data_IF_744982389510
#
_entry.id   IF_744982389510
#
_cell.length_a   1.000
_cell.length_b   1.000
_cell.length_c   1.000
_cell.angle_alpha   90.00
_cell.angle_beta   90.00
_cell.angle_gamma   90.00
#
_symmetry.space_group_name_H-M   'P 1'
#
loop_
_entity.id
_entity.type
_entity.pdbx_description
1 polymer ?
#
# COMPACT_ATOMS: atom_id res chain seq x y z
N UNK A 1 -21.86 8.60 -0.89
CA UNK A 1 -20.82 8.86 -1.60
C UNK A 1 -19.94 9.07 -0.64
N UNK A 2 -18.61 9.03 0.09
CA UNK A 2 -17.99 9.36 1.49
C UNK A 2 -16.30 9.67 0.68
N UNK A 3 -15.85 11.04 0.57
CA UNK A 3 -15.41 11.79 -0.03
C UNK A 3 -13.55 11.57 1.23
N UNK A 4 -12.56 10.64 0.76
CA UNK A 4 -11.63 10.50 1.48
C UNK A 4 -10.57 11.00 1.33
N UNK A 5 -9.41 11.27 2.30
CA UNK A 5 -9.24 10.94 3.88
C UNK A 5 -10.02 11.95 4.51
N UNK A 6 -10.78 12.92 3.94
CA UNK A 6 -10.87 14.60 4.80
C UNK A 6 -12.30 14.37 5.39
N UNK A 7 -12.85 13.34 5.15
CA UNK A 7 -14.64 13.28 6.11
C UNK A 7 -13.88 12.09 6.93
N UNK A 8 -14.64 12.32 7.87
CA UNK A 8 -14.79 11.93 9.20
C UNK A 8 -15.92 10.14 8.70
N UNK A 9 -15.07 8.88 8.84
CA UNK A 9 -15.52 7.75 8.36
C UNK A 9 -15.04 6.54 9.35
N UNK A 10 -15.87 6.48 10.64
CA UNK A 10 -15.58 5.75 11.92
C UNK A 10 -16.59 4.05 11.28
N UNK A 11 -16.20 3.24 10.27
CA UNK A 11 -16.51 2.16 10.66
C UNK A 11 -15.04 0.57 11.41
N UNK A 12 -16.08 0.96 12.92
CA UNK A 12 -15.06 -0.23 13.58
C UNK A 12 -14.18 -1.49 13.36
N UNK A 13 -15.22 -1.67 11.94
CA UNK A 13 -14.70 -3.02 11.81
C UNK A 13 -13.65 -2.58 10.50
N UNK A 14 -13.42 -1.95 9.94
CA UNK A 14 -12.39 -1.51 8.72
C UNK A 14 -10.97 -0.96 9.29
N UNK A 15 -10.35 -1.21 9.77
CA UNK A 15 -8.96 -1.02 9.96
C UNK A 15 -8.26 -0.59 9.08
N UNK A 16 -8.37 -1.29 7.89
CA UNK A 16 -7.56 -0.69 6.58
C UNK A 16 -8.04 1.05 6.21
N UNK A 17 -9.45 1.53 6.23
CA UNK A 17 -9.63 2.93 5.78
C UNK A 17 -9.09 3.35 7.39
N UNK A 18 -9.61 3.20 8.57
CA UNK A 18 -8.95 3.77 9.50
C UNK A 18 -7.62 4.01 9.80
N UNK A 19 -6.51 3.25 9.51
CA UNK A 19 -5.68 3.10 9.34
C UNK A 19 -4.71 4.15 8.02
N UNK A 20 -5.86 4.18 6.98
CA UNK A 20 -5.51 5.12 5.63
C UNK A 20 -6.03 6.63 6.35
N UNK A 21 -6.91 6.86 6.93
CA UNK A 21 -7.25 8.04 7.21
C UNK A 21 -6.27 8.50 8.49
N UNK A 22 -5.89 7.63 9.20
CA UNK A 22 -4.95 8.44 10.06
C UNK A 22 -3.69 8.56 9.71
N UNK A 23 -3.27 8.02 8.75
CA UNK A 23 -1.94 8.33 7.74
C UNK A 23 -2.25 9.50 7.50
N UNK A 24 -3.16 10.01 6.73
CA UNK A 24 -3.52 11.11 5.62
C UNK A 24 -3.78 12.41 6.81
N UNK A 25 -3.98 12.38 8.33
CA UNK A 25 -4.15 13.21 9.09
C UNK A 25 -2.95 13.77 9.52
N UNK A 26 -2.06 12.45 9.83
CA UNK A 26 -0.95 12.70 10.67
C UNK A 26 0.47 13.41 9.24
N UNK A 27 -0.31 13.82 8.09
CA UNK A 27 0.58 14.23 7.00
C UNK A 27 0.95 13.48 5.83
N UNK A 28 0.97 12.18 6.02
CA UNK A 28 1.31 11.50 4.96
C UNK A 28 0.75 11.32 3.73
N UNK A 29 1.59 11.50 2.78
CA UNK A 29 0.81 11.75 1.47
C UNK A 29 0.35 10.35 1.14
N UNK A 30 -1.37 10.30 1.12
CA UNK A 30 -2.24 9.46 0.61
C UNK A 30 -3.04 9.35 -0.75
N UNK A 31 -3.63 8.69 -1.21
CA UNK A 31 -4.45 8.62 -2.43
C UNK A 31 -5.76 9.39 -2.26
N UNK A 32 -6.28 10.31 -2.89
CA UNK A 32 -7.82 10.90 -2.67
C UNK A 32 -8.68 9.50 -3.29
N UNK A 33 -9.60 9.42 -2.27
CA UNK A 33 -10.41 8.20 -2.48
C UNK A 33 -12.10 8.40 -2.57
N UNK A 34 -12.84 7.59 -2.58
CA UNK A 34 -14.36 7.95 -2.56
C UNK A 34 -15.24 6.40 -2.30
N UNK A 35 -15.69 6.09 -1.20
CA UNK A 35 -16.14 5.21 -0.50
C UNK A 35 -17.85 5.33 -1.13
N UNK A 36 -18.11 4.15 -1.49
CA UNK A 36 -19.70 3.72 -2.23
C UNK A 36 -20.06 2.66 -0.93
N UNK A 37 -20.97 3.14 -0.16
CA UNK A 37 -21.69 1.75 0.67
C UNK A 37 -22.60 0.85 -0.44
N UNK A 38 -22.84 -0.49 0.18
CA UNK A 38 -23.38 -1.54 -0.33
C UNK A 38 -24.43 -1.35 -1.78
N UNK A 39 -25.33 -0.70 -1.41
CA UNK A 39 -26.61 -0.25 -2.11
C UNK A 39 -26.61 0.95 -2.59
N UNK A 40 -25.43 1.56 -2.02
CA UNK A 40 -25.58 3.09 -3.12
C UNK A 40 -25.80 3.39 -4.22
N UNK A 41 -27.25 4.37 -4.57
CA UNK A 41 -27.34 3.94 -6.08
C UNK A 41 -26.54 4.53 -6.94
N UNK A 42 -25.55 4.53 -8.00
CA UNK A 42 -24.69 5.22 -8.92
C UNK A 42 -25.60 6.06 -9.89
N UNK A 43 -25.29 7.35 -9.68
CA UNK A 43 -26.36 8.52 -10.96
C UNK A 43 -25.13 9.43 -11.57
N UNK A 44 -25.34 10.17 -12.43
CA UNK A 44 -24.73 10.35 -13.64
C UNK A 44 -23.70 11.94 -12.68
N UNK A 45 -24.59 12.47 -11.78
CA UNK A 45 -23.86 13.48 -10.60
C UNK A 45 -22.57 13.14 -9.41
N UNK A 46 -22.93 11.86 -9.49
CA UNK A 46 -21.63 10.79 -8.84
C UNK A 46 -20.47 11.17 -9.47
N UNK A 47 -20.73 10.58 -10.89
CA UNK A 47 -19.77 9.83 -11.54
C UNK A 47 -18.86 11.41 -11.58
N UNK A 48 -19.41 12.59 -12.48
CA UNK A 48 -18.74 13.66 -12.50
C UNK A 48 -18.29 14.06 -11.31
N UNK A 49 -19.00 14.12 -10.20
CA UNK A 49 -18.23 14.05 -9.02
C UNK A 49 -17.21 13.70 -8.32
N UNK A 50 -16.62 11.97 -8.81
CA UNK A 50 -16.12 11.17 -8.44
C UNK A 50 -14.82 11.53 -9.19
N UNK A 51 -15.05 11.71 -11.28
CA UNK A 51 -13.54 12.33 -11.70
C UNK A 51 -13.65 13.31 -11.08
N UNK A 52 -13.65 14.57 -11.01
CA UNK A 52 -12.97 15.76 -10.16
C UNK A 52 -12.71 15.36 -8.90
N UNK A 53 -12.70 14.11 -7.82
CA UNK A 53 -12.16 14.03 -6.68
C UNK A 53 -10.92 13.19 -6.95
N UNK A 54 -11.23 12.07 -8.12
CA UNK A 54 -9.82 11.51 -8.18
C UNK A 54 -9.17 12.25 -9.30
N UNK A 55 -9.33 13.02 -9.85
CA UNK A 55 -9.00 14.05 -10.87
C UNK A 55 -8.33 12.91 -12.02
N UNK A 56 -9.22 12.11 -12.16
CA UNK A 56 -8.93 11.10 -13.20
C UNK A 56 -10.06 10.85 -14.16
N UNK A 57 -10.26 9.85 -15.31
CA UNK A 57 -11.15 9.27 -15.56
C UNK A 57 -11.23 7.92 -15.35
N UNK A 58 -9.72 7.41 -14.93
CA UNK A 58 -10.34 6.16 -14.49
C UNK A 58 -10.03 5.88 -13.00
N UNK A 59 -10.07 4.97 -12.30
CA UNK A 59 -10.12 4.85 -10.31
C UNK A 59 -9.50 2.92 -10.74
N UNK A 60 -8.77 2.86 -9.27
CA UNK A 60 -8.74 1.65 -9.10
C UNK A 60 -9.88 1.53 -7.78
N UNK A 61 -10.37 0.33 -8.35
CA UNK A 61 -11.00 -0.36 -7.54
C UNK A 61 -11.09 -1.30 -6.37
N UNK A 62 -10.77 -0.90 -4.77
CA UNK A 62 -11.18 -2.29 -3.98
C UNK A 62 -12.43 -2.15 -3.18
N UNK A 63 -12.54 -3.76 -2.97
CA UNK A 63 -13.31 -4.20 -2.11
C UNK A 63 -13.32 -4.44 -0.74
N UNK A 64 -14.32 -3.57 0.30
CA UNK A 64 -14.30 -3.56 1.81
C UNK A 64 -15.55 -4.66 1.76
N UNK A 65 -15.09 -6.26 2.64
CA UNK A 65 -15.97 -6.88 3.01
C UNK A 65 -16.61 -6.04 4.10
N UNK A 66 -17.92 -6.38 4.26
CA UNK A 66 -18.94 -6.48 5.33
C UNK A 66 -19.69 -7.52 6.15
N UNK A 67 -19.77 -8.60 5.13
CA UNK A 67 -19.42 -10.12 5.45
C UNK A 67 -18.85 -10.94 5.32
N UNK A 68 -18.59 -11.66 6.07
CA UNK A 68 -17.01 -13.14 5.54
C UNK A 68 -17.69 -13.78 4.23
N UNK A 69 -16.48 -13.58 4.07
CA UNK A 69 -16.59 -14.38 2.26
C UNK A 69 -15.59 -14.96 2.18
N UNK A 70 -15.88 -16.43 1.62
CA UNK A 70 -14.75 -17.79 1.34
C UNK A 70 -13.96 -17.31 0.18
N UNK A 71 -14.38 -16.75 -1.26
CA UNK A 71 -13.76 -15.98 -2.39
C UNK A 71 -13.62 -14.49 -2.48
N UNK A 72 -13.05 -14.16 -2.08
CA UNK A 72 -12.43 -12.36 -2.04
C UNK A 72 -12.36 -12.28 -3.54
N UNK A 73 -12.97 -11.28 -4.25
CA UNK A 73 -12.60 -10.35 -5.31
C UNK A 73 -11.45 -9.77 -4.85
N UNK A 74 -10.49 -9.98 -6.02
CA UNK A 74 -9.03 -9.45 -6.22
C UNK A 74 -9.42 -8.24 -6.98
N UNK A 75 -9.40 -7.23 -6.24
CA UNK A 75 -9.42 -5.68 -6.67
C UNK A 75 -8.00 -4.69 -6.88
N UNK A 76 -7.66 -3.86 -7.39
CA UNK A 76 -6.96 -3.31 -7.89
C UNK A 76 -6.37 -3.12 -9.22
N UNK A 77 -7.23 -3.17 -10.13
CA UNK A 77 -7.01 -2.75 -11.77
C UNK A 77 -7.47 -1.21 -12.17
N UNK A 78 -6.71 -0.96 -12.97
CA UNK A 78 -7.94 0.57 -13.78
C UNK A 78 -8.95 -0.15 -14.26
N UNK A 79 -9.96 0.97 -13.55
CA UNK A 79 -11.36 0.56 -14.41
C UNK A 79 -11.33 2.08 -14.87
N UNK A 80 -12.29 2.48 -16.04
CA UNK A 80 -13.43 3.44 -16.34
C UNK A 80 -13.99 3.89 -15.53
N UNK A 81 -14.09 5.45 -15.04
CA UNK A 81 -15.18 5.69 -13.94
C UNK A 81 -16.07 5.89 -14.96
N UNK A 82 -17.22 5.21 -15.39
CA UNK A 82 -18.85 5.48 -16.08
C UNK A 82 -19.73 4.49 -15.68
N UNK A 83 -20.75 4.95 -15.53
CA UNK A 83 -21.75 4.25 -14.79
C UNK A 83 -22.11 3.35 -14.86
N UNK A 84 -22.06 2.67 -16.26
CA UNK A 84 -22.85 1.33 -16.40
C UNK A 84 -21.37 0.36 -15.87
N UNK A 85 -19.99 0.38 -16.28
CA UNK A 85 -18.66 -0.02 -15.83
C UNK A 85 -18.72 0.02 -13.73
N UNK A 86 -19.09 1.08 -13.32
CA UNK A 86 -19.04 0.73 -11.93
C UNK A 86 -20.28 0.23 -11.40
N UNK A 87 -21.70 0.21 -11.97
CA UNK A 87 -22.48 -0.53 -11.54
C UNK A 87 -22.17 -1.75 -11.93
N UNK A 88 -21.81 -2.78 -13.37
CA UNK A 88 -21.08 -4.10 -13.32
C UNK A 88 -20.31 -4.44 -12.31
N UNK A 89 -19.39 -3.21 -11.35
CA UNK A 89 -18.33 -3.54 -10.40
C UNK A 89 -18.82 -3.63 -9.15
N UNK A 90 -20.47 -3.57 -9.30
CA UNK A 90 -20.87 -3.22 -7.57
C UNK A 90 -21.01 -4.80 -7.46
N UNK A 91 -20.98 -5.49 -5.80
CA UNK A 91 -20.61 -6.63 -5.48
C UNK A 91 -21.48 -6.67 -3.95
N UNK A 92 -21.97 -7.63 -4.23
CA UNK A 92 -22.95 -7.78 -2.58
C UNK A 92 -22.16 -8.30 -1.81
N UNK A 93 -22.91 -7.64 -0.71
CA UNK A 93 -21.71 -7.78 0.74
C UNK A 93 -20.17 -6.74 0.58
N UNK A 94 -20.24 -6.14 0.02
CA UNK A 94 -18.88 -5.11 -0.17
C UNK A 94 -19.24 -3.69 -0.33
N UNK A 95 -18.21 -3.04 0.39
CA UNK A 95 -18.31 -1.60 0.30
C UNK A 95 -17.45 -0.97 -0.77
N UNK A 96 -17.81 -0.45 -2.05
CA UNK A 96 -17.00 -0.38 -3.35
C UNK A 96 -16.15 0.90 -3.11
N UNK A 97 -14.76 0.86 -2.96
CA UNK A 97 -13.34 2.04 -2.23
C UNK A 97 -12.41 2.36 -3.52
N UNK A 98 -12.90 3.57 -4.30
CA UNK A 98 -12.17 3.83 -5.29
C UNK A 98 -11.08 4.61 -5.33
N UNK A 99 -9.91 4.53 -5.58
CA UNK A 99 -8.87 4.93 -5.14
C UNK A 99 -8.20 5.91 -6.83
N UNK A 100 -7.50 6.64 -6.54
CA UNK A 100 -6.85 7.45 -7.78
C UNK A 100 -6.05 6.29 -8.56
N UNK A 101 -6.28 6.15 -9.85
CA UNK A 101 -5.70 4.90 -10.29
C UNK A 101 -4.31 5.11 -10.73
N UNK A 102 -3.80 3.32 -10.24
CA UNK A 102 -2.62 3.04 -9.96
C UNK A 102 -2.13 1.82 -11.03
N UNK A 103 -0.78 2.53 -11.91
CA UNK A 103 -0.46 1.37 -12.91
C UNK A 103 0.89 0.61 -11.94
N UNK A 104 0.23 -0.05 -11.46
CA UNK A 104 1.35 -1.27 -10.45
C UNK A 104 2.77 -2.01 -11.30
N UNK A 105 2.68 -1.49 -12.40
CA UNK A 105 3.84 -1.71 -13.84
C UNK A 105 4.52 -0.91 -13.56
N UNK A 106 4.30 0.10 -13.18
CA UNK A 106 4.98 1.42 -13.10
C UNK A 106 5.77 2.23 -11.56
N UNK A 107 5.58 1.40 -10.72
CA UNK A 107 6.59 1.74 -9.12
C UNK A 107 7.63 1.27 -9.76
N UNK A 108 8.34 2.67 -8.83
CA UNK A 108 9.44 2.47 -8.59
C UNK A 108 10.03 1.55 -7.36
N UNK A 109 9.52 1.86 -6.61
CA UNK A 109 9.39 0.79 -4.93
C UNK A 109 8.42 0.65 -4.63
N UNK A 110 8.21 -0.51 -3.92
CA UNK A 110 6.78 -1.09 -3.07
C UNK A 110 7.77 -0.85 -1.83
N UNK A 111 7.27 -0.57 -0.44
CA UNK A 111 8.15 -0.81 0.63
C UNK A 111 7.34 -0.28 2.23
N UNK A 112 7.62 -1.85 2.59
CA UNK A 112 7.20 -1.74 4.11
C UNK A 112 8.03 -1.09 4.93
N UNK A 113 7.97 -0.54 6.03
CA UNK A 113 8.67 0.36 7.17
C UNK A 113 7.57 -0.79 8.42
N UNK A 114 8.33 -1.27 9.05
CA UNK A 114 8.13 -2.12 9.68
C UNK A 114 9.07 -2.13 11.41
N UNK A 115 7.97 -1.43 12.13
CA UNK A 115 8.30 -1.25 13.75
C UNK A 115 8.15 -2.27 14.80
N UNK A 116 9.09 -2.40 15.41
CA UNK A 116 8.42 -3.62 17.06
C UNK A 116 8.85 -2.84 17.94
N UNK A 117 8.45 -2.38 18.78
CA UNK A 117 9.10 -1.17 19.44
C UNK A 117 9.11 -2.36 20.96
N UNK A 118 8.73 -3.56 21.50
CA UNK A 118 9.27 -4.68 22.08
C UNK A 118 10.64 -5.19 22.03
N UNK A 119 11.00 -5.23 20.24
CA UNK A 119 12.05 -5.56 20.11
C UNK A 119 13.36 -4.61 19.70
N UNK A 120 13.07 -3.09 20.03
CA UNK A 120 13.54 -2.17 20.33
C UNK A 120 14.26 -2.09 18.55
N UNK A 121 13.17 -2.38 17.52
CA UNK A 121 13.72 -2.33 16.10
C UNK A 121 12.19 -1.83 15.12
N UNK A 122 13.67 -1.33 13.95
CA UNK A 122 12.62 -0.63 13.05
C UNK A 122 13.15 -1.20 11.08
N UNK A 123 12.62 -1.68 10.75
CA UNK A 123 12.78 -2.33 9.41
C UNK A 123 11.98 -1.51 8.32
N UNK A 124 13.21 -1.00 7.33
CA UNK A 124 12.72 -0.69 5.64
C UNK A 124 13.14 -1.83 4.62
N UNK A 125 11.87 -2.39 4.72
CA UNK A 125 12.23 -3.58 3.36
C UNK A 125 11.19 -3.27 2.40
N UNK A 126 12.08 -3.31 0.68
CA UNK A 126 11.60 -2.78 -0.57
C UNK A 126 11.91 -3.43 -1.61
N UNK A 127 11.54 -3.53 -2.58
CA UNK A 127 11.07 -3.86 -3.92
C UNK A 127 11.06 -3.13 -4.81
N UNK A 128 12.16 -3.02 -6.57
CA UNK A 128 12.36 -2.40 -6.87
C UNK A 128 11.56 -1.99 -7.76
N UNK A 129 11.97 -1.40 -9.34
CA UNK A 129 11.00 -1.17 -9.92
C UNK A 129 10.27 -2.17 -10.80
N UNK A 130 8.79 -2.10 -10.95
CA UNK A 130 7.93 -2.79 -11.48
C UNK A 130 7.25 -3.89 -10.90
N UNK A 131 7.84 -4.13 -9.57
CA UNK A 131 7.08 -4.87 -7.69
C UNK A 131 6.19 -3.97 -7.20
N UNK A 132 5.74 -4.21 -6.72
CA UNK A 132 4.16 -3.86 -5.76
C UNK A 132 4.74 -4.30 -4.18
N UNK A 133 4.52 -3.45 -3.29
CA UNK A 133 4.54 -3.86 -2.10
C UNK A 133 3.49 -4.81 -1.69
N UNK A 134 2.32 -5.67 -2.14
CA UNK A 134 1.61 -6.72 -1.47
C UNK A 134 2.79 -7.88 -2.27
N UNK A 135 3.66 -7.73 -3.11
CA UNK A 135 4.25 -9.18 -3.20
C UNK A 135 5.11 -9.58 -1.77
N UNK A 136 5.67 -8.29 -1.16
CA UNK A 136 6.63 -8.51 0.20
C UNK A 136 5.24 -8.84 1.01
N UNK A 137 4.16 -8.12 1.18
CA UNK A 137 3.29 -8.45 2.07
C UNK A 137 2.50 -9.75 2.28
N UNK A 138 2.62 -11.00 1.01
CA UNK A 138 1.67 -11.92 0.99
C UNK A 138 2.76 -12.83 1.08
N UNK A 139 4.44 -12.50 1.28
CA UNK A 139 5.74 -13.35 0.97
C UNK A 139 5.57 -14.29 -0.26
N UNK A 140 5.36 -13.43 -1.49
CA UNK A 140 5.65 -13.89 -2.78
C UNK A 140 6.69 -13.62 -2.84
N UNK A 141 7.52 -12.45 -2.66
CA UNK A 141 8.46 -12.13 -3.23
C UNK A 141 9.36 -11.84 -1.51
N UNK A 142 10.79 -11.97 -1.70
CA UNK A 142 11.58 -11.66 -0.82
C UNK A 142 11.98 -9.85 -0.80
N UNK A 143 12.29 -9.64 0.37
CA UNK A 143 12.72 -8.04 0.05
C UNK A 143 14.06 -7.86 -1.08
N UNK A 144 14.30 -7.02 -1.59
CA UNK A 144 15.81 -7.06 -2.37
C UNK A 144 16.45 -5.85 -1.70
N UNK A 145 15.99 -4.96 -0.44
CA UNK A 145 16.93 -4.09 0.29
C UNK A 145 16.27 -4.51 1.57
N UNK A 146 16.77 -4.69 2.23
CA UNK A 146 16.44 -4.56 4.13
C UNK A 146 17.17 -3.74 4.35
N UNK A 147 16.69 -2.27 5.04
CA UNK A 147 17.62 -1.24 6.09
C UNK A 147 16.96 -1.80 7.16
N UNK A 148 17.92 -1.92 8.43
CA UNK A 148 17.40 -2.26 9.64
C UNK A 148 18.45 -1.34 10.51
N UNK A 149 17.28 -0.91 11.41
CA UNK A 149 17.69 0.25 12.66
C UNK A 149 17.60 -0.11 13.99
N UNK A 150 18.15 0.52 14.54
CA UNK A 150 17.67 0.60 16.25
C UNK A 150 16.48 1.18 16.38
N UNK A 151 15.56 0.70 17.28
CA UNK A 151 14.10 1.80 17.57
C UNK A 151 14.12 2.05 18.95
N UNK A 152 14.31 3.46 19.58
CA UNK A 152 14.28 4.62 18.39
C UNK A 152 15.20 4.91 17.69
N UNK A 153 15.03 5.21 16.18
CA UNK A 153 16.14 5.24 15.55
C UNK A 153 17.37 6.11 16.01
N UNK A 154 18.39 5.65 16.49
CA UNK A 154 19.92 6.04 17.10
C UNK A 154 20.18 6.67 16.09
N UNK A 155 20.70 8.63 16.42
CA UNK A 155 21.14 9.46 15.52
C UNK A 155 22.88 9.51 16.30
N UNK A 156 24.32 10.20 15.14
CA UNK A 156 25.34 10.53 15.58
C UNK A 156 25.18 11.55 15.65
N UNK A 157 26.33 12.50 16.34
CA UNK A 157 26.33 13.50 16.72
C UNK A 157 26.23 14.41 15.50
N UNK A 158 26.40 14.08 14.31
CA UNK A 158 26.24 15.05 12.75
C UNK A 158 24.54 14.61 12.35
N UNK A 159 23.82 14.06 13.04
CA UNK A 159 22.86 13.63 12.75
C UNK A 159 23.07 11.98 11.61
N UNK A 160 23.87 11.11 12.12
CA UNK A 160 24.13 10.13 11.37
C UNK A 160 23.70 8.73 11.44
N UNK A 161 22.01 9.04 11.48
CA UNK A 161 21.34 7.42 11.69
C UNK A 161 22.21 6.40 10.46
N UNK A 162 22.96 6.39 9.55
CA UNK A 162 23.79 5.48 8.79
C UNK A 162 24.98 4.69 9.52
N UNK A 163 24.90 5.20 10.07
CA UNK A 163 26.53 4.23 11.07
C UNK A 163 26.12 3.38 11.56
N UNK A 164 24.56 3.23 12.15
CA UNK A 164 23.63 2.07 13.08
C UNK A 164 23.22 0.96 12.43
N UNK A 165 23.37 1.75 11.18
CA UNK A 165 22.32 0.29 10.43
C UNK A 165 23.06 -0.53 9.94
N UNK A 166 22.00 -1.90 9.59
CA UNK A 166 22.69 -3.13 8.98
C UNK A 166 22.03 -3.43 7.58
N UNK A 167 22.80 -3.33 6.53
CA UNK A 167 22.00 -3.14 5.29
C UNK A 167 21.84 -5.15 4.54
N UNK A 168 20.76 -5.81 3.67
CA UNK A 168 20.95 -7.15 3.35
C UNK A 168 20.41 -6.41 1.88
N UNK A 169 21.02 -7.12 1.30
CA UNK A 169 20.44 -7.21 -0.32
C UNK A 169 20.41 -8.58 -0.74
N UNK A 170 19.05 -8.79 -1.49
CA UNK A 170 18.51 -9.96 -2.24
C UNK A 170 19.79 -10.43 -3.29
N UNK A 171 20.27 -11.68 -3.68
CA UNK A 171 21.20 -12.38 -4.27
C UNK A 171 20.95 -12.00 -6.08
N UNK A 172 22.01 -11.70 -7.05
CA UNK A 172 20.97 -11.70 -8.35
C UNK A 172 20.35 -12.66 -8.65
N UNK A 173 20.57 -14.42 -8.56
CA UNK A 173 19.53 -14.97 -8.99
C UNK A 173 18.38 -14.69 -8.30
N UNK A 174 18.10 -14.44 -7.26
CA UNK A 174 16.69 -14.60 -6.34
C UNK A 174 16.32 -13.82 -7.32
N UNK A 175 16.68 -12.48 -7.71
CA UNK A 175 16.19 -11.45 -8.25
C UNK A 175 15.77 -11.73 -9.53
N UNK A 176 16.62 -11.77 -10.40
CA UNK A 176 15.86 -12.70 -11.61
C UNK A 176 14.38 -13.30 -11.41
N UNK A 177 14.45 -14.57 -10.43
CA UNK A 177 13.36 -15.43 -9.79
C UNK A 177 12.35 -14.62 -9.67
N UNK A 178 12.36 -13.60 -8.88
CA UNK A 178 11.45 -12.38 -8.34
C UNK A 178 10.66 -11.56 -9.58
N UNK A 179 11.36 -11.61 -10.44
CA UNK A 179 10.60 -11.33 -11.76
C UNK A 179 10.09 -11.91 -12.44
N UNK A 180 10.39 -13.30 -12.46
CA UNK A 180 9.19 -14.07 -13.10
C UNK A 180 8.20 -14.50 -12.44
N UNK A 181 8.65 -14.65 -10.92
CA UNK A 181 7.43 -14.65 -10.05
C UNK A 181 6.06 -13.28 -10.41
N UNK A 182 6.81 -12.07 -10.80
CA UNK A 182 6.28 -11.06 -10.86
C UNK A 182 5.41 -11.41 -11.93
N UNK A 183 5.78 -11.50 -13.29
CA UNK A 183 5.40 -11.69 -14.41
C UNK A 183 4.32 -12.75 -14.25
N UNK A 184 4.50 -13.74 -13.83
CA UNK A 184 3.43 -14.77 -13.46
C UNK A 184 1.86 -14.05 -12.70
N UNK A 185 2.33 -13.16 -12.12
CA UNK A 185 0.95 -12.72 -11.08
C UNK A 185 0.56 -11.86 -11.81
N UNK A 186 1.20 -10.77 -12.29
CA UNK A 186 0.73 -9.70 -13.63
C UNK A 186 -0.17 -10.53 -15.06
N UNK A 187 0.26 -11.62 -15.30
CA UNK A 187 -0.21 -12.30 -16.41
C UNK A 187 -1.75 -12.68 -15.73
N UNK A 188 -1.85 -13.34 -14.75
CA UNK A 188 -2.92 -13.61 -13.48
C UNK A 188 -3.89 -12.60 -13.51
N UNK A 189 -3.54 -11.35 -13.33
CA UNK A 189 -4.50 -10.55 -13.52
C UNK A 189 -5.10 -9.95 -14.47
N UNK A 190 -4.66 -10.65 -16.15
CA UNK A 190 -4.85 -9.95 -17.34
C UNK A 190 -4.11 -9.54 -17.77
N UNK A 191 -3.38 -8.90 -17.40
CA UNK A 191 -2.19 -7.97 -18.17
C UNK A 191 -0.77 -8.61 -19.18
N UNK A 192 -0.64 -8.04 -20.07
CA UNK A 192 0.54 -8.45 -20.66
C UNK A 192 1.74 -7.99 -20.51
N UNK A 193 2.60 -8.16 -19.51
CA UNK A 193 3.46 -7.46 -18.99
C UNK A 193 5.05 -7.66 -19.87
N UNK A 194 5.89 -7.03 -19.54
CA UNK A 194 7.16 -7.54 -20.46
C UNK A 194 8.18 -7.31 -20.00
N UNK A 195 9.53 -8.02 -19.75
CA UNK A 195 10.50 -7.76 -18.68
C UNK A 195 11.20 -6.54 -17.96
N UNK A 196 11.24 -5.36 -19.31
CA UNK A 196 11.68 -4.30 -19.48
C UNK A 196 10.51 -3.25 -18.25
N UNK A 197 9.78 -3.87 -17.66
CA UNK A 197 8.87 -2.97 -16.60
C UNK A 197 10.12 -2.48 -15.30
N UNK A 198 10.98 -3.87 -15.38
CA UNK A 198 12.16 -4.17 -14.90
C UNK A 198 13.51 -3.79 -15.03
N UNK A 199 14.02 -3.37 -13.52
CA UNK A 199 15.43 -2.73 -13.67
C UNK A 199 16.29 -4.01 -13.67
N UNK A 200 17.40 -4.13 -14.69
CA UNK A 200 18.26 -5.06 -14.94
C UNK A 200 18.93 -5.63 -13.68
N UNK A 201 19.08 -4.64 -12.80
CA UNK A 201 19.76 -4.87 -10.90
C UNK A 201 18.72 -4.42 -10.29
N UNK A 202 18.82 -4.83 -9.38
CA UNK A 202 17.93 -3.72 -8.09
C UNK A 202 19.06 -2.50 -7.78
N UNK A 203 17.87 -1.56 -7.62
CA UNK A 203 18.42 -0.79 -6.99
C UNK A 203 18.73 -0.33 -5.99
N UNK A 204 19.49 0.20 -5.19
CA UNK A 204 18.71 0.97 -3.65
C UNK A 204 18.55 1.67 -3.65
N UNK A 205 17.51 2.13 -2.55
CA UNK A 205 16.77 3.10 -1.62
C UNK A 205 18.07 4.04 -1.92
N UNK A 206 18.02 5.60 -2.76
CA UNK A 206 18.55 6.54 -2.34
C UNK A 206 18.35 6.97 -0.45
N UNK A 207 19.51 7.98 -0.22
CA UNK A 207 19.73 8.23 1.23
C UNK A 207 18.72 9.71 1.19
N UNK A 208 18.16 10.20 0.52
CA UNK A 208 17.18 11.29 0.46
C UNK A 208 15.60 10.56 0.86
N UNK A 209 15.12 9.41 -0.24
CA UNK A 209 14.52 8.69 0.21
C UNK A 209 14.12 7.93 1.64
N UNK A 210 15.52 7.30 2.47
CA UNK A 210 15.61 7.08 2.94
C UNK A 210 15.53 7.78 4.49
N UNK A 211 16.03 9.48 4.15
CA UNK A 211 15.54 10.07 5.32
C UNK A 211 14.15 10.36 5.59
N UNK A 212 12.81 10.93 3.80
CA UNK A 212 11.93 10.88 4.16
C UNK A 212 11.09 9.93 5.01
N UNK A 213 11.49 8.75 4.63
CA UNK A 213 11.06 7.34 5.19
C UNK A 213 10.93 7.61 6.70
N UNK A 214 12.23 7.59 7.07
CA UNK A 214 12.65 8.21 8.52
C UNK A 214 12.14 9.44 9.02
N UNK A 215 11.86 10.53 9.03
CA UNK A 215 10.58 11.76 9.52
C UNK A 215 9.18 11.24 9.34
N UNK A 216 9.15 10.25 7.92
CA UNK A 216 7.50 9.85 8.25
C UNK A 216 6.79 9.06 9.32
N UNK A 217 8.48 7.42 9.44
CA UNK A 217 7.69 6.76 10.83
C UNK A 217 8.04 7.60 12.23
N UNK A 218 8.35 8.71 12.35
CA UNK A 218 8.92 9.23 13.55
C UNK A 218 7.51 10.10 13.81
N UNK A 219 6.96 10.87 12.26
CA UNK A 219 6.03 11.48 12.86
C UNK A 219 4.35 10.45 12.81
N UNK A 220 4.48 9.10 12.24
CA UNK A 220 3.24 8.18 12.58
C UNK A 220 3.28 7.85 14.02
N UNK A 221 5.01 7.50 14.66
CA UNK A 221 5.06 7.00 15.67
C UNK A 221 4.27 7.48 16.85
N UNK A 222 4.54 9.16 16.87
CA UNK A 222 4.40 10.24 17.65
C UNK A 222 2.70 10.77 18.12
N UNK A 223 1.85 9.72 16.78
CA UNK A 223 0.20 9.92 16.93
C UNK A 223 -0.05 8.51 17.21
N UNK A 224 0.40 7.46 16.72
CA UNK A 224 0.16 6.14 17.08
C UNK A 224 0.35 5.45 18.35
N UNK A 225 -1.04 4.94 18.63
CA UNK A 225 -1.33 4.66 19.94
C UNK A 225 -1.94 3.32 20.26
N UNK A 226 -2.42 2.09 19.00
CA UNK A 226 -3.14 1.11 18.50
C UNK A 226 -2.09 0.04 18.77
N UNK A 227 -0.96 0.13 18.71
CA UNK A 227 0.14 -0.99 19.08
C UNK A 227 1.61 -1.02 19.13
N UNK A 228 2.10 -1.85 19.59
CA UNK A 228 3.64 -1.50 19.36
C UNK A 228 4.63 -1.98 18.19
N UNK A 229 3.52 -3.19 17.92
CA UNK A 229 4.05 -3.98 16.13
C UNK A 229 3.30 -3.84 15.25
N UNK A 230 3.97 -2.62 14.49
CA UNK A 230 2.88 -2.96 12.72
C UNK A 230 3.87 -2.59 11.66
N UNK A 231 3.17 -2.50 10.18
CA UNK A 231 3.89 -2.52 9.49
C UNK A 231 2.83 -1.41 8.49
N UNK A 232 3.63 -0.29 7.91
CA UNK A 232 3.21 0.68 7.10
C UNK A 232 3.51 0.34 5.70
N UNK A 233 2.83 0.46 4.72
CA UNK A 233 2.95 -0.05 3.40
C UNK A 233 2.61 1.10 2.17
N UNK A 234 3.66 1.17 1.52
CA UNK A 234 4.20 2.24 1.13
C UNK A 234 4.68 1.80 -0.32
N UNK A 235 3.86 2.84 -1.34
CA UNK A 235 4.69 2.74 -2.76
C UNK A 235 5.12 4.28 -3.40
N UNK A 236 6.11 3.90 -4.27
CA UNK A 236 6.45 5.72 -5.05
C UNK A 236 6.03 4.56 -6.96
N UNK A 237 5.62 5.50 -7.17
CA UNK A 237 5.08 5.74 -8.68
C UNK A 237 6.04 6.55 -9.61
N UNK A 238 5.94 6.14 -11.03
CA UNK A 238 6.68 6.35 -11.46
C UNK A 238 7.37 8.28 -11.34
N UNK A 239 6.36 8.67 -11.38
CA UNK A 239 6.43 10.41 -11.07
C UNK A 239 7.17 10.57 -9.81
N UNK A 240 7.63 9.96 -9.13
CA UNK A 240 8.06 9.93 -7.88
C UNK A 240 7.53 9.90 -6.30
N UNK A 241 6.12 10.31 -6.61
CA UNK A 241 5.12 10.62 -5.73
C UNK A 241 5.33 9.45 -4.85
N UNK A 242 5.58 9.54 -3.35
CA UNK A 242 5.52 8.59 -2.21
C UNK A 242 3.91 8.76 -2.04
N UNK A 243 3.27 7.33 -1.94
CA UNK A 243 2.01 7.28 -1.85
C UNK A 243 1.89 6.08 -0.35
N UNK A 244 1.10 6.40 0.98
CA UNK A 244 0.67 5.61 1.81
C UNK A 244 -0.26 4.51 1.54
N UNK A 245 -0.67 3.46 2.17
CA UNK A 245 -1.96 2.51 1.86
C UNK A 245 -2.50 2.69 2.96
N UNK A 246 -1.55 2.07 3.95
CA UNK A 246 -2.77 1.69 4.84
C UNK A 246 -1.38 1.11 6.49
N UNK A 247 -2.02 0.86 7.77
CA UNK A 247 -1.12 0.22 8.78
C UNK A 247 -1.73 -1.14 9.00
N UNK A 248 -0.83 -2.17 9.06
CA UNK A 248 -1.52 -3.38 9.57
C UNK A 248 -0.53 -3.64 10.85
N UNK A 249 -1.61 -4.12 11.91
CA UNK A 249 -1.40 -4.77 12.58
C UNK A 249 -1.31 -6.13 13.30
N UNK A 250 -0.19 -6.66 14.09
CA UNK A 250 -0.66 -8.22 14.53
C UNK A 250 -2.03 -8.62 14.77
N UNK A 251 -3.07 -7.82 15.14
CA UNK A 251 -4.21 -8.10 15.55
C UNK A 251 -5.34 -7.95 13.66
N UNK A 252 -4.67 -7.10 13.26
CA UNK A 252 -5.10 -6.90 11.37
C UNK A 252 -5.36 -7.88 10.82
N UNK A 253 -3.71 -8.49 11.36
CA UNK A 253 -3.45 -9.82 10.29
C UNK A 253 -4.24 -11.27 10.66
N UNK A 254 -4.53 -11.25 11.87
CA UNK A 254 -5.29 -12.71 12.49
C UNK A 254 -6.41 -12.12 11.93
N UNK A 255 -7.05 -11.21 11.99
CA UNK A 255 -8.37 -11.27 11.29
C UNK A 255 -8.84 -11.66 9.96
N UNK A 256 -7.95 -11.21 9.08
CA UNK A 256 -7.82 -11.75 7.65
C UNK A 256 -7.69 -13.10 7.46
N UNK A 257 -6.87 -13.59 8.36
CA UNK A 257 -6.47 -15.30 8.57
C UNK A 257 -7.34 -15.90 8.80
N UNK A 258 -8.50 -16.04 9.72
CA UNK A 258 -9.27 -16.79 9.81
C UNK A 258 -10.38 -17.68 9.22
N UNK A 259 -9.56 -19.03 8.74
CA UNK A 259 -9.63 -19.71 7.65
C UNK A 259 -10.97 -20.17 8.60
N UNK A 260 -12.17 -20.46 8.69
CA UNK A 260 -13.38 -20.93 8.64
C UNK A 260 -12.72 -22.14 9.08
N UNK A 261 -12.35 -23.03 10.35
CA UNK A 261 -12.38 -24.14 10.91
C UNK A 261 -13.61 -24.82 10.41
#
# INVERSE_FOLDING_TARGET
MIVLPNKNYNAANNEKISTYQFLANVGCPVFDSVLFEENEKLTKEKIVQLKETLKSEYCTIRYQYIKPCTNPIRGGNKSLIDLEKLEERKVDGTRMWLLQPIDRTKNIYGINMCVNKPLNSFVIESVGKGFDVSDINRGDITPHEVISFNYPIEMGWQNEWWKYIKLDFVSREQFENDKLIRINKLKKFGLEPQMEIFDKEYKPLDYSLVNNLIYYVNLIDEFWDKSDEYTISISMNNNGKLVFWDIQTPVGKSKILRRTI
#
